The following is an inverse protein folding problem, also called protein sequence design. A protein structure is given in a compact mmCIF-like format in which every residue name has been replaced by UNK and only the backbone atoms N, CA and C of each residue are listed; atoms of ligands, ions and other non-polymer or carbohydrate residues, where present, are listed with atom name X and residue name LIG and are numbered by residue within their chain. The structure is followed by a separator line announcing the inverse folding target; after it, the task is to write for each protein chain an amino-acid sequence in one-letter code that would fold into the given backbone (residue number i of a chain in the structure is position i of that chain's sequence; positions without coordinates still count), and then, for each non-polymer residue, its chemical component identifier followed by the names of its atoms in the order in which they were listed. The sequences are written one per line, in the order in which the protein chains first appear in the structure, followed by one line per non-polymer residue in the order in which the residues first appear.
data_IF_150294254325
#
_entry.id   IF_150294254325
#
_cell.length_a   1.000
_cell.length_b   1.000
_cell.length_c   1.000
_cell.angle_alpha   90.00
_cell.angle_beta   90.00
_cell.angle_gamma   90.00
#
_symmetry.space_group_name_H-M   'P 1'
#
loop_
_entity.id
_entity.type
_entity.pdbx_description
1 polymer ?
#
# COMPACT_ATOMS: atom_id res chain seq x y z
N UNK A 1 -2.07 -16.46 -34.46
CA UNK A 1 -2.59 -17.26 -33.68
C UNK A 1 -2.56 -16.52 -32.27
N UNK A 2 -3.32 -16.24 -31.73
CA UNK A 2 -3.31 -15.34 -30.13
C UNK A 2 -3.00 -16.15 -29.13
N UNK A 3 -2.16 -16.10 -28.31
CA UNK A 3 -1.61 -16.49 -26.85
C UNK A 3 -3.42 -16.57 -25.89
N UNK A 4 -3.14 -17.80 -25.39
CA UNK A 4 -4.14 -18.31 -24.80
C UNK A 4 -4.60 -17.15 -23.59
N UNK A 5 -5.38 -16.22 -23.11
CA UNK A 5 -6.00 -15.48 -22.13
C UNK A 5 -5.67 -16.53 -20.50
N UNK A 6 -4.98 -15.91 -19.81
CA UNK A 6 -5.30 -16.84 -18.67
C UNK A 6 -6.32 -16.42 -17.47
N UNK A 7 -6.40 -17.83 -17.04
CA UNK A 7 -7.48 -17.66 -16.16
C UNK A 7 -8.24 -16.33 -15.50
N UNK A 8 -9.19 -15.68 -14.98
CA UNK A 8 -9.15 -14.53 -14.20
C UNK A 8 -8.77 -15.00 -13.09
N UNK A 9 -7.62 -14.28 -12.17
CA UNK A 9 -7.27 -14.29 -11.19
C UNK A 9 -8.12 -13.63 -9.38
N UNK A 10 -9.30 -14.26 -9.24
CA UNK A 10 -10.51 -13.67 -8.62
C UNK A 10 -10.31 -13.04 -6.97
N UNK A 11 -9.70 -11.74 -7.39
CA UNK A 11 -10.05 -11.30 -5.95
C UNK A 11 -10.85 -11.19 -5.57
N UNK A 12 -12.06 -10.86 -5.88
CA UNK A 12 -13.83 -10.93 -5.59
C UNK A 12 -14.28 -11.34 -6.78
N UNK A 13 -15.72 -11.76 -6.24
CA UNK A 13 -16.83 -12.18 -7.48
C UNK A 13 -17.17 -10.67 -8.57
N UNK A 14 -16.99 -9.78 -7.89
CA UNK A 14 -17.27 -8.82 -8.68
C UNK A 14 -16.11 -8.17 -9.49
N UNK A 15 -14.68 -8.63 -9.07
CA UNK A 15 -13.99 -8.06 -10.33
C UNK A 15 -13.63 -8.70 -10.72
N UNK A 16 -14.15 -10.60 -10.78
CA UNK A 16 -13.89 -11.23 -12.07
C UNK A 16 -15.14 -10.70 -13.09
N UNK A 17 -16.53 -10.67 -12.24
CA UNK A 17 -17.63 -9.99 -13.06
C UNK A 17 -17.67 -8.76 -14.14
N UNK A 18 -16.60 -7.54 -13.67
CA UNK A 18 -16.05 -7.01 -14.44
C UNK A 18 -15.44 -7.06 -15.84
N UNK A 19 -13.92 -8.09 -15.06
CA UNK A 19 -13.00 -8.60 -16.33
C UNK A 19 -13.83 -9.08 -17.22
N UNK A 20 -14.87 -10.43 -17.12
CA UNK A 20 -15.41 -11.23 -17.85
C UNK A 20 -16.40 -10.26 -18.67
N UNK A 21 -16.94 -8.91 -17.88
CA UNK A 21 -17.70 -8.80 -18.77
C UNK A 21 -16.60 -7.44 -19.72
N UNK A 22 -15.46 -7.00 -19.50
CA UNK A 22 -14.71 -6.40 -20.67
C UNK A 22 -14.30 -7.39 -21.39
N UNK A 23 -13.84 -8.51 -21.29
CA UNK A 23 -14.03 -9.47 -22.01
C UNK A 23 -15.07 -9.70 -23.33
N UNK A 24 -16.00 -9.72 -22.83
CA UNK A 24 -17.32 -10.65 -23.41
C UNK A 24 -17.36 -8.87 -24.36
N UNK A 25 -17.45 -7.81 -24.09
CA UNK A 25 -17.25 -6.82 -25.00
C UNK A 25 -15.98 -6.82 -26.33
N UNK A 26 -15.13 -7.38 -25.81
CA UNK A 26 -13.92 -7.32 -27.05
C UNK A 26 -14.12 -8.23 -27.78
N UNK A 27 -14.50 -9.30 -27.45
CA UNK A 27 -14.89 -10.40 -27.94
C UNK A 27 -15.93 -10.34 -29.52
N UNK A 28 -16.96 -9.47 -29.13
CA UNK A 28 -17.97 -8.78 -29.99
C UNK A 28 -17.80 -8.13 -30.57
N UNK A 29 -16.11 -7.31 -30.32
CA UNK A 29 -15.73 -6.21 -31.50
C UNK A 29 -15.19 -6.71 -32.38
N UNK A 30 -14.78 -8.23 -32.08
CA UNK A 30 -13.85 -8.90 -32.77
C UNK A 30 -12.32 -8.49 -32.29
N UNK A 31 -12.12 -7.96 -31.57
CA UNK A 31 -10.50 -6.72 -31.28
C UNK A 31 -9.82 -7.77 -30.45
N UNK A 32 -8.43 -7.48 -31.02
CA UNK A 32 -7.23 -7.72 -30.30
C UNK A 32 -6.66 -6.62 -29.07
N UNK A 33 -6.18 -7.34 -28.14
CA UNK A 33 -5.57 -5.72 -27.39
C UNK A 33 -4.68 -4.82 -28.00
N UNK A 34 -3.71 -5.22 -29.06
CA UNK A 34 -3.17 -4.38 -29.78
C UNK A 34 -4.12 -3.59 -30.08
N UNK A 35 -5.02 -4.02 -30.66
CA UNK A 35 -5.81 -3.32 -31.85
C UNK A 35 -6.75 -2.12 -31.26
N UNK A 36 -7.24 -2.91 -29.88
CA UNK A 36 -8.22 -1.77 -28.65
C UNK A 36 -6.75 -0.66 -28.75
N UNK A 37 -5.83 -1.00 -28.56
CA UNK A 37 -4.44 -0.64 -27.59
C UNK A 37 -4.54 0.63 -28.86
N UNK A 38 -4.44 0.45 -29.92
CA UNK A 38 -4.30 1.31 -31.13
C UNK A 38 -5.96 2.27 -30.91
N UNK A 39 -7.11 1.87 -30.92
CA UNK A 39 -8.15 2.49 -30.94
C UNK A 39 -8.55 3.52 -29.50
N UNK A 40 -7.72 3.36 -28.21
CA UNK A 40 -8.01 3.44 -26.99
C UNK A 40 -6.33 4.79 -26.72
N UNK A 41 -5.09 4.87 -27.41
CA UNK A 41 -4.21 5.03 -26.70
C UNK A 41 -3.81 4.24 -25.72
N UNK A 42 -4.07 3.21 -25.33
CA UNK A 42 -3.52 2.60 -24.00
C UNK A 42 -2.88 1.25 -24.81
N UNK A 43 -1.67 0.70 -23.81
CA UNK A 43 -0.73 -0.49 -24.33
C UNK A 43 -2.11 -1.72 -23.78
N UNK A 44 -1.41 -2.92 -24.62
CA UNK A 44 -2.21 -3.80 -24.72
C UNK A 44 -2.28 -4.34 -23.44
N UNK A 45 -0.73 -4.44 -22.88
CA UNK A 45 -0.42 -5.08 -21.49
C UNK A 45 -1.46 -4.31 -20.49
N UNK A 46 -1.78 -3.27 -20.48
CA UNK A 46 -2.34 -2.23 -19.64
C UNK A 46 -4.25 -2.56 -19.71
N UNK A 47 -4.64 -2.94 -21.07
CA UNK A 47 -5.80 -3.23 -21.12
C UNK A 47 -5.88 -4.98 -20.90
N UNK A 48 -4.71 -5.60 -21.49
CA UNK A 48 -4.77 -7.25 -20.54
C UNK A 48 -5.18 -7.04 -19.00
N UNK A 49 -4.14 -6.47 -18.57
CA UNK A 49 -4.38 -6.26 -16.88
C UNK A 49 -5.87 -6.12 -16.53
N UNK A 50 -5.78 -4.56 -17.25
CA UNK A 50 -7.46 -4.34 -16.87
C UNK A 50 -8.44 -5.57 -16.82
N UNK A 51 -8.33 -6.32 -17.47
CA UNK A 51 -9.09 -7.83 -18.22
C UNK A 51 -8.90 -8.85 -17.08
N UNK A 52 -7.95 -9.02 -16.44
CA UNK A 52 -7.10 -9.91 -15.62
C UNK A 52 -8.22 -10.15 -14.51
N UNK A 53 -8.69 -9.59 -13.97
CA UNK A 53 -9.84 -9.53 -12.62
C UNK A 53 -9.35 -9.78 -11.51
N UNK A 54 -7.38 -9.67 -11.51
CA UNK A 54 -6.24 -9.33 -10.30
C UNK A 54 -6.95 -7.91 -9.35
N UNK A 55 -7.21 -6.69 -10.19
CA UNK A 55 -7.52 -5.48 -9.48
C UNK A 55 -8.34 -4.57 -10.54
N UNK A 56 -9.40 -3.98 -9.87
CA UNK A 56 -10.48 -3.14 -9.99
C UNK A 56 -9.36 -1.85 -11.02
N UNK A 57 -9.34 -1.60 -12.22
CA UNK A 57 -8.70 -0.60 -13.06
C UNK A 57 -9.62 0.80 -12.58
N UNK A 58 -8.68 2.02 -12.58
CA UNK A 58 -9.62 2.91 -12.74
C UNK A 58 -10.61 3.05 -13.85
N UNK A 59 -11.57 4.29 -13.19
CA UNK A 59 -12.89 4.45 -14.29
C UNK A 59 -12.31 4.66 -15.55
N UNK A 60 -11.72 5.57 -15.93
CA UNK A 60 -11.24 6.03 -16.74
C UNK A 60 -10.50 4.93 -18.04
N UNK A 61 -9.97 4.23 -17.10
CA UNK A 61 -9.38 3.14 -18.22
C UNK A 61 -10.21 1.98 -18.59
N UNK A 62 -11.09 2.04 -18.21
CA UNK A 62 -12.56 1.17 -18.24
C UNK A 62 -13.83 1.40 -19.01
N UNK A 63 -14.07 2.52 -19.03
CA UNK A 63 -14.63 3.45 -19.47
C UNK A 63 -14.00 3.75 -21.23
N UNK A 64 -12.59 4.14 -21.38
CA UNK A 64 -11.99 4.00 -22.59
C UNK A 64 -11.59 2.54 -23.56
N UNK A 65 -11.37 1.37 -22.37
CA UNK A 65 -11.61 0.04 -23.08
C UNK A 65 -13.19 -0.22 -23.98
N UNK A 66 -14.27 0.40 -22.94
CA UNK A 66 -15.67 -0.17 -23.69
C UNK A 66 -15.58 1.01 -25.08
N UNK A 67 -15.73 2.47 -24.69
CA UNK A 67 -15.38 3.20 -26.00
C UNK A 67 -14.84 2.56 -27.02
N UNK A 68 -13.95 1.82 -26.83
CA UNK A 68 -13.14 1.66 -28.10
C UNK A 68 -13.15 -0.16 -28.74
N UNK A 69 -14.66 -0.74 -27.77
CA UNK A 69 -15.23 -1.32 -28.42
C UNK A 69 -16.45 -1.21 -28.92
N UNK A 70 -16.63 0.13 -28.97
CA UNK A 70 -17.73 0.67 -30.03
C UNK A 70 -19.28 0.50 -29.07
N UNK A 71 -18.81 0.64 -28.09
CA UNK A 71 -20.22 0.42 -26.87
C UNK A 71 -21.05 1.75 -27.08
N UNK A 72 -22.65 1.29 -26.58
CA UNK A 72 -23.12 2.19 -26.11
C UNK A 72 -23.43 2.97 -25.06
N UNK A 73 -24.68 4.03 -25.07
CA UNK A 73 -24.83 4.28 -23.91
C UNK A 73 -25.32 3.53 -22.45
N UNK A 74 -25.79 2.53 -23.12
CA UNK A 74 -26.47 1.66 -21.95
C UNK A 74 -25.61 0.90 -21.10
N UNK A 75 -24.45 0.52 -22.19
CA UNK A 75 -23.31 -0.59 -21.94
C UNK A 75 -22.38 0.27 -21.18
N UNK A 76 -22.20 1.49 -21.59
CA UNK A 76 -21.69 2.26 -20.66
C UNK A 76 -21.82 2.80 -19.31
N UNK A 77 -23.23 2.40 -19.26
CA UNK A 77 -24.06 3.11 -17.92
C UNK A 77 -23.72 1.43 -17.22
N UNK A 78 -24.02 0.59 -18.06
CA UNK A 78 -23.64 -0.97 -17.25
C UNK A 78 -22.22 -1.47 -17.03
N UNK A 79 -21.44 -0.70 -17.59
CA UNK A 79 -19.82 -0.97 -16.90
C UNK A 79 -19.35 -0.09 -15.79
N UNK A 80 -20.25 1.39 -15.26
CA UNK A 80 -20.27 1.51 -14.79
C UNK A 80 -20.78 1.37 -13.39
N UNK A 81 -21.91 0.65 -13.16
CA UNK A 81 -22.72 -0.51 -12.83
C UNK A 81 -21.59 -1.35 -11.77
N UNK A 82 -21.14 -2.11 -12.68
CA UNK A 82 -20.31 -3.43 -12.39
C UNK A 82 -19.05 -2.94 -11.47
N UNK A 83 -18.20 -1.34 -12.12
CA UNK A 83 -17.07 -1.00 -11.68
C UNK A 83 -17.62 -0.27 -10.31
N UNK A 84 -18.70 -0.24 -9.99
CA UNK A 84 -18.89 0.80 -8.72
C UNK A 84 -18.94 -0.72 -7.92
N UNK A 85 -19.78 -1.70 -8.07
CA UNK A 85 -19.62 -2.91 -7.36
C UNK A 85 -18.37 -3.54 -7.57
N UNK A 86 -17.32 -3.57 -7.79
CA UNK A 86 -15.67 -3.76 -7.57
C UNK A 86 -15.37 -3.65 -7.12
N UNK A 87 -15.41 -2.22 -6.95
CA UNK A 87 -14.45 -0.92 -6.26
C UNK A 87 -15.21 -1.17 -4.89
N UNK A 88 -16.49 -1.51 -4.62
CA UNK A 88 -16.95 -1.75 -3.06
C UNK A 88 -16.83 -3.22 -2.56
N UNK A 89 -16.45 -4.06 -3.52
CA UNK A 89 -15.82 -5.52 -2.84
C UNK A 89 -15.02 -5.78 -2.88
N UNK A 90 -13.63 -4.57 -3.53
CA UNK A 90 -12.43 -4.55 -3.24
C UNK A 90 -12.16 -3.79 -1.72
N UNK A 91 -13.17 -3.03 -1.76
CA UNK A 91 -13.19 -2.50 -0.35
C UNK A 91 -13.53 -3.25 0.85
N UNK A 92 -12.22 -3.36 2.05
CA UNK A 92 -12.84 -3.56 3.27
C UNK A 92 -14.64 -4.07 3.44
N UNK A 93 -14.99 -5.07 3.95
CA UNK A 93 -16.36 -5.03 4.59
C UNK A 93 -16.74 -3.81 5.42
N UNK A 94 -17.84 -2.99 5.59
CA UNK A 94 -18.20 -1.92 6.40
C UNK A 94 -17.81 -3.03 7.90
N UNK A 95 -16.75 -2.58 8.84
CA UNK A 95 -17.16 -3.46 10.28
C UNK A 95 -18.30 -2.52 10.62
N UNK A 96 -19.36 -3.90 10.73
CA UNK A 96 -20.87 -3.19 11.72
C UNK A 96 -20.38 -3.23 13.03
N UNK A 97 -19.28 -3.86 13.72
CA UNK A 97 -19.13 -4.17 14.84
C UNK A 97 -18.10 -2.84 15.30
N UNK A 98 -17.69 -2.05 16.22
CA UNK A 98 -16.77 -1.24 16.51
C UNK A 98 -15.78 -2.54 16.97
N UNK A 99 -14.69 -2.21 15.51
CA UNK A 99 -13.44 -3.09 15.89
C UNK A 99 -12.73 -2.21 17.29
N UNK A 100 -12.44 -2.67 18.36
CA UNK A 100 -11.54 -1.84 19.22
C UNK A 100 -10.28 -1.35 18.66
N UNK A 101 -10.26 -0.10 18.77
CA UNK A 101 -9.57 0.85 18.10
C UNK A 101 -8.02 0.34 17.97
N UNK A 102 -7.59 -0.06 19.23
CA UNK A 102 -6.35 -0.84 19.94
C UNK A 102 -6.35 -2.11 18.80
N UNK A 103 -7.08 -2.50 18.18
CA UNK A 103 -6.90 -3.82 17.34
C UNK A 103 -6.38 -3.75 15.71
N UNK A 104 -6.76 -2.10 15.66
CA UNK A 104 -6.67 -1.83 14.03
C UNK A 104 -5.15 -1.91 14.16
N UNK A 105 -4.65 -2.30 13.00
CA UNK A 105 -3.30 -2.57 12.18
C UNK A 105 -3.31 -2.56 10.87
N UNK A 106 -4.07 -2.22 10.20
CA UNK A 106 -4.06 -1.92 8.02
C UNK A 106 -5.08 -0.38 7.64
N UNK A 107 -4.15 0.24 7.03
CA UNK A 107 -4.72 1.22 6.82
C UNK A 107 -6.16 1.19 6.29
N UNK A 108 -6.68 0.08 5.97
CA UNK A 108 -8.12 -0.21 5.66
C UNK A 108 -8.78 -0.44 6.65
N UNK A 109 -8.42 -0.80 7.38
CA UNK A 109 -9.32 -1.06 8.72
C UNK A 109 -9.21 -0.01 9.67
N UNK A 110 -8.00 1.31 9.51
CA UNK A 110 -8.30 2.61 10.02
C UNK A 110 -9.07 3.60 9.07
N UNK A 111 -9.12 3.42 8.27
CA UNK A 111 -10.38 4.31 7.44
C UNK A 111 -11.67 3.70 7.96
N UNK A 112 -11.53 2.65 8.02
CA UNK A 112 -13.51 1.75 8.29
C UNK A 112 -13.66 2.08 9.50
N UNK A 113 -12.85 2.27 10.72
CA UNK A 113 -12.93 2.93 11.88
C UNK A 113 -13.64 4.06 11.34
N UNK A 114 -12.72 5.37 10.70
CA UNK A 114 -12.89 6.44 10.63
C UNK A 114 -14.84 6.65 10.10
N UNK A 115 -14.65 5.98 9.30
CA UNK A 115 -16.25 6.01 8.39
C UNK A 115 -17.40 5.59 9.55
N UNK A 116 -17.09 4.17 10.01
CA UNK A 116 -17.72 3.86 10.99
C UNK A 116 -18.15 5.19 12.17
N UNK A 117 -17.15 5.47 12.63
CA UNK A 117 -16.95 6.48 14.01
C UNK A 117 -17.94 7.85 13.38
N UNK A 118 -18.14 8.46 11.80
CA UNK A 118 -18.61 9.30 11.51
C UNK A 118 -19.93 8.95 10.77
N UNK A 119 -20.77 7.54 10.79
CA UNK A 119 -21.61 6.95 10.70
C UNK A 119 -22.66 7.15 12.17
N UNK A 120 -21.92 6.84 13.31
CA UNK A 120 -22.34 6.09 14.98
C UNK A 120 -22.88 7.87 15.24
N UNK A 121 -21.95 8.75 14.94
CA UNK A 121 -22.10 10.22 15.07
C UNK A 121 -23.42 11.24 14.18
N UNK A 122 -23.96 10.38 13.02
CA UNK A 122 -25.10 10.93 12.24
C UNK A 122 -24.60 11.62 11.44
N UNK A 123 -23.21 11.19 10.98
CA UNK A 123 -22.89 11.92 9.68
C UNK A 123 -23.00 13.32 9.74
N UNK A 124 -22.09 14.20 10.58
CA UNK A 124 -22.19 15.63 10.53
C UNK A 124 -21.69 15.87 9.39
N UNK A 125 -22.21 17.25 8.63
CA UNK A 125 -21.19 17.82 7.37
C UNK A 125 -19.77 18.51 8.17
N UNK A 126 -18.96 18.41 6.91
CA UNK A 126 -17.09 18.41 6.86
C UNK A 126 -17.39 20.36 7.97
N UNK A 127 -18.38 21.07 7.06
CA UNK A 127 -18.37 22.11 7.47
C UNK A 127 -18.93 21.80 9.45
N UNK A 128 -19.78 21.37 9.32
CA UNK A 128 -19.96 20.63 11.49
C UNK A 128 -18.72 20.28 11.94
N UNK A 129 -17.82 19.32 11.32
CA UNK A 129 -17.27 18.99 12.04
C UNK A 129 -15.86 20.03 11.93
N UNK A 130 -15.49 20.83 11.08
CA UNK A 130 -14.73 21.95 10.63
C UNK A 130 -14.81 23.17 12.19
N UNK A 131 -15.74 23.34 12.44
CA UNK A 131 -16.57 23.80 13.40
C UNK A 131 -16.34 23.46 14.98
N UNK A 132 -16.32 22.28 14.72
CA UNK A 132 -16.32 21.34 16.44
C UNK A 132 -14.80 21.49 16.28
N UNK A 133 -14.18 21.27 15.35
CA UNK A 133 -12.47 21.21 15.58
C UNK A 133 -11.97 22.39 16.30
N UNK A 134 -12.49 23.97 16.26
CA UNK A 134 -12.10 24.76 16.55
C UNK A 134 -12.16 26.18 15.50
N UNK A 135 -12.18 25.80 14.24
CA UNK A 135 -12.25 26.66 12.87
C UNK A 135 -11.58 26.25 11.84
N UNK A 136 -10.87 27.37 11.23
CA UNK A 136 -10.17 27.62 10.20
C UNK A 136 -9.06 26.84 10.67
N UNK A 137 -8.50 25.73 9.70
CA UNK A 137 -6.94 25.29 9.51
C UNK A 137 -7.10 23.63 10.84
N UNK A 138 -7.64 23.60 11.78
CA UNK A 138 -7.76 22.21 12.75
C UNK A 138 -7.96 21.21 11.92
N UNK A 139 -9.42 21.47 11.07
CA UNK A 139 -10.06 20.21 10.33
C UNK A 139 -10.05 21.17 8.76
N UNK A 140 -8.86 20.88 7.93
CA UNK A 140 -9.09 21.02 6.75
C UNK A 140 -10.23 20.40 5.57
N UNK A 141 -11.24 21.23 5.21
CA UNK A 141 -12.41 20.30 4.72
C UNK A 141 -12.20 19.72 3.59
N UNK A 142 -11.34 20.70 2.79
CA UNK A 142 -10.82 19.61 1.39
C UNK A 142 -9.89 18.53 1.79
N UNK A 143 -8.95 18.46 2.98
CA UNK A 143 -8.20 17.51 3.02
C UNK A 143 -8.98 16.43 3.73
N UNK A 144 -9.62 16.59 4.36
CA UNK A 144 -10.88 15.52 5.69
C UNK A 144 -12.03 15.14 4.34
N UNK A 145 -12.54 15.81 3.25
CA UNK A 145 -12.91 15.01 1.64
C UNK A 145 -12.23 13.75 1.09
N UNK A 146 -11.29 14.13 0.59
CA UNK A 146 -9.84 13.18 0.15
C UNK A 146 -9.39 12.20 1.13
N UNK A 147 -9.45 12.41 2.39
CA UNK A 147 -8.82 11.07 3.05
C UNK A 147 -10.44 10.50 3.40
N UNK A 148 -11.34 10.60 3.30
CA UNK A 148 -12.70 10.09 3.71
C UNK A 148 -12.90 9.35 2.25
N UNK A 149 -12.90 9.72 1.12
CA UNK A 149 -12.68 9.60 -0.06
C UNK A 149 -11.85 8.26 -0.42
N UNK A 150 -10.97 8.34 0.63
CA UNK A 150 -9.51 7.05 0.29
C UNK A 150 -8.55 7.46 -0.58
N UNK A 151 -8.47 8.85 -1.19
CA UNK A 151 -8.10 9.47 -2.29
C UNK A 151 -6.30 10.08 -1.47
N UNK A 152 -6.19 9.97 0.01
CA UNK A 152 -5.16 10.46 0.99
C UNK A 152 -4.98 9.95 2.03
N UNK A 153 -3.84 9.45 2.46
CA UNK A 153 -3.88 8.86 3.92
C UNK A 153 -4.34 9.86 4.84
N UNK A 154 -5.00 9.89 6.27
CA UNK A 154 -4.71 10.84 6.79
C UNK A 154 -3.79 11.14 7.58
N UNK A 155 -3.04 12.51 8.07
CA UNK A 155 -2.15 12.68 8.81
C UNK A 155 -2.50 12.66 10.31
N UNK A 156 -1.27 12.09 11.14
CA UNK A 156 -1.69 12.42 12.74
C UNK A 156 -2.67 13.03 13.05
N UNK A 157 -2.49 14.37 12.96
CA UNK A 157 -2.87 15.45 13.11
C UNK A 157 -4.53 15.69 12.44
N UNK A 158 -4.60 15.17 11.54
CA UNK A 158 -5.88 15.62 10.91
C UNK A 158 -6.61 14.28 11.78
N UNK A 159 -6.43 13.20 11.96
CA UNK A 159 -6.74 12.17 12.19
C UNK A 159 -7.14 12.65 14.06
N UNK A 160 -6.55 12.89 15.00
CA UNK A 160 -6.75 13.68 15.87
C UNK A 160 -7.86 14.49 16.02
N UNK A 161 -7.53 15.72 15.32
CA UNK A 161 -8.38 17.17 14.69
C UNK A 161 -9.81 15.93 14.86
N UNK A 162 -10.16 15.06 13.65
CA UNK A 162 -11.41 14.33 13.45
C UNK A 162 -12.16 13.53 14.49
N UNK A 163 -11.26 12.79 14.77
CA UNK A 163 -11.57 12.40 15.90
C UNK A 163 -12.60 13.26 17.48
N UNK A 164 -11.59 14.03 17.70
CA UNK A 164 -12.09 15.43 18.86
C UNK A 164 -13.19 15.81 18.02
N UNK A 165 -13.54 16.04 16.95
CA UNK A 165 -15.10 17.10 16.49
C UNK A 165 -15.67 15.67 16.31
N UNK A 166 -15.30 14.85 16.11
CA UNK A 166 -16.41 13.45 16.24
C UNK A 166 -17.14 13.14 17.69
N UNK A 167 -16.51 14.17 19.00
CA UNK A 167 -16.51 14.09 20.37
C UNK A 167 -16.03 12.68 20.90
N UNK A 168 -14.79 11.74 20.38
CA UNK A 168 -14.33 10.85 20.82
C UNK A 168 -13.68 11.55 22.31
N UNK A 169 -13.61 11.11 23.15
CA UNK A 169 -12.99 11.46 24.77
C UNK A 169 -11.41 11.73 24.30
N UNK A 170 -10.68 12.26 24.77
CA UNK A 170 -8.90 12.62 24.47
C UNK A 170 -8.74 11.24 25.16
N UNK A 171 -8.86 10.00 26.67
CA UNK A 171 -8.36 9.35 26.92
C UNK A 171 -8.67 8.19 25.43
N UNK A 172 -9.90 7.94 25.26
CA UNK A 172 -10.13 7.42 23.72
C UNK A 172 -9.31 7.96 22.66
N UNK A 173 -8.78 8.73 22.23
CA UNK A 173 -8.43 9.68 20.84
C UNK A 173 -6.97 8.93 21.30
N UNK A 174 -6.47 8.80 22.12
CA UNK A 174 -4.43 8.07 21.98
C UNK A 174 -4.87 7.17 21.79
N UNK A 175 -5.80 5.75 21.64
CA UNK A 175 -5.48 4.67 20.64
C UNK A 175 -6.07 4.63 18.84
N UNK A 176 -6.69 5.80 19.02
CA UNK A 176 -6.42 6.48 17.26
C UNK A 176 -5.03 6.70 16.75
N UNK A 177 -4.28 7.15 17.43
CA UNK A 177 -2.92 7.70 17.24
C UNK A 177 -1.91 6.09 17.11
N UNK A 178 -2.48 5.75 17.90
CA UNK A 178 -1.63 4.17 18.37
C UNK A 178 -1.87 3.49 16.98
N UNK A 179 -3.94 3.54 16.45
CA UNK A 179 -3.70 2.62 15.06
C UNK A 179 -3.30 3.47 13.79
N UNK A 180 -3.22 4.26 13.83
CA UNK A 180 -2.32 4.92 13.01
C UNK A 180 -0.87 4.71 12.46
N UNK A 181 -0.15 4.72 13.96
CA UNK A 181 1.15 4.23 13.85
C UNK A 181 1.48 2.74 13.68
N UNK A 182 0.49 2.10 14.05
CA UNK A 182 0.56 0.55 13.27
C UNK A 182 -0.30 0.18 12.18
N UNK A 183 -1.18 0.88 11.17
CA UNK A 183 -1.04 1.46 10.05
C UNK A 183 -0.03 2.02 8.71
N UNK A 184 0.55 2.72 9.60
CA UNK A 184 1.38 3.91 8.53
C UNK A 184 2.86 3.56 9.11
N UNK A 185 3.39 2.97 10.22
CA UNK A 185 4.48 2.42 10.45
C UNK A 185 4.57 0.93 10.67
N UNK A 186 5.54 0.49 9.77
CA UNK A 186 5.67 -0.68 9.49
C UNK A 186 6.21 -1.34 10.53
N UNK A 187 5.48 -2.26 11.16
CA UNK A 187 6.33 -2.82 12.22
C UNK A 187 7.21 -3.60 11.39
N UNK A 188 8.72 -2.94 12.05
CA UNK A 188 10.03 -3.43 11.90
C UNK A 188 9.81 -4.96 12.14
N UNK A 189 9.52 -6.01 11.37
CA UNK A 189 9.38 -7.16 12.12
C UNK A 189 10.92 -7.58 12.71
N UNK A 190 11.12 -7.86 13.86
CA UNK A 190 12.08 -8.47 14.42
C UNK A 190 12.86 -9.01 13.48
N UNK A 191 14.15 -8.42 13.09
CA UNK A 191 15.09 -9.32 12.29
C UNK A 191 14.92 -10.53 13.18
N UNK A 192 14.30 -11.69 12.95
CA UNK A 192 14.74 -13.20 12.86
C UNK A 192 15.87 -13.02 12.47
N UNK A 193 17.32 -12.73 12.89
CA UNK A 193 18.50 -13.59 12.98
C UNK A 193 18.50 -15.11 12.84
N UNK A 194 18.21 -15.91 11.58
CA UNK A 194 18.53 -16.63 11.35
C UNK A 194 19.95 -16.96 12.21
N UNK A 195 19.71 -18.00 13.13
CA UNK A 195 20.86 -18.52 14.35
C UNK A 195 21.79 -19.08 13.48
N UNK A 196 23.00 -19.22 13.16
CA UNK A 196 24.14 -19.34 12.47
C UNK A 196 23.57 -20.59 12.90
N UNK A 197 23.06 -21.43 11.56
CA UNK A 197 23.08 -23.01 11.64
C UNK A 197 24.60 -23.39 11.48
N UNK A 198 25.05 -23.78 12.39
CA UNK A 198 26.34 -25.01 12.50
C UNK A 198 26.80 -25.45 11.35
N UNK A 199 27.23 -24.82 10.08
CA UNK A 199 27.83 -25.85 9.06
C UNK A 199 29.01 -26.74 9.28
N UNK A 200 29.34 -27.76 9.78
CA UNK A 200 29.39 -29.04 10.00
C UNK A 200 29.74 -29.01 8.81
N UNK A 201 31.40 -28.66 7.93
CA UNK A 201 31.89 -29.26 6.87
C UNK A 201 33.40 -29.79 6.94
N UNK A 202 33.51 -31.08 6.89
CA UNK A 202 34.74 -31.33 7.49
C UNK A 202 35.37 -30.95 6.01
N UNK A 203 36.65 -30.83 6.41
CA UNK A 203 38.33 -30.81 5.44
C UNK A 203 38.64 -31.96 5.04
N UNK A 204 39.23 -31.80 3.56
CA UNK A 204 39.82 -32.74 3.26
C UNK A 204 41.42 -32.25 3.36
N UNK A 205 42.13 -33.27 3.51
CA UNK A 205 43.69 -32.96 3.54
C UNK A 205 44.85 -33.31 2.57
N UNK A 206 45.15 -32.56 1.81
CA UNK A 206 46.48 -32.68 0.56
C UNK A 206 47.45 -31.81 0.31
N UNK A 207 48.36 -32.27 0.53
CA UNK A 207 50.04 -32.02 0.72
C UNK A 207 50.36 -30.95 0.50
N UNK A 208 51.68 -30.48 1.12
CA UNK A 208 52.75 -29.32 0.62
C UNK A 208 53.81 -29.60 -0.80
N UNK A 209 54.58 -29.31 -0.27
CA UNK A 209 55.52 -28.55 0.02
C UNK A 209 56.47 -26.75 -0.48
N UNK A 210 56.94 -26.21 -0.06
CA UNK A 210 58.18 -26.04 -0.35
C UNK A 210 58.80 -24.46 -1.24
N UNK A 211 59.18 -23.58 -0.38
CA UNK A 211 60.93 -23.12 -0.91
C UNK A 211 61.03 -22.19 0.86
N UNK A 212 62.31 -22.21 0.97
CA UNK A 212 63.06 -21.34 2.09
C UNK A 212 63.93 -20.04 0.92
N UNK A 213 63.94 -19.18 2.43
CA UNK A 213 65.30 -18.69 2.62
C UNK A 213 65.14 -17.27 3.10
N UNK A 214 66.09 -16.86 3.98
CA UNK A 214 66.69 -15.52 4.58
C UNK A 214 66.78 -14.96 5.82
N UNK A 215 67.16 -15.49 6.93
CA UNK A 215 68.07 -14.92 7.92
C UNK A 215 68.39 -13.84 7.73
N UNK A 216 69.28 -12.68 8.55
CA UNK A 216 69.58 -12.74 9.89
C UNK A 216 69.71 -11.49 10.61
N UNK A 217 70.38 -11.22 11.97
CA UNK A 217 70.69 -10.20 12.50
C UNK A 217 70.27 -8.56 12.79
N UNK A 218 69.70 -8.28 14.05
CA UNK A 218 70.82 -8.06 15.23
C UNK A 218 71.51 -7.05 15.50
N UNK A 219 70.74 -5.88 16.82
CA UNK A 219 71.68 -5.40 17.02
C UNK A 219 70.86 -4.24 18.12
N UNK A 220 71.54 -3.86 19.29
CA UNK A 220 70.90 -3.51 20.62
C UNK A 220 71.04 -1.87 20.69
N UNK A 221 70.52 -1.18 21.08
CA UNK A 221 70.85 0.38 21.79
C UNK A 221 70.01 0.89 22.18
N UNK A 222 69.59 0.54 23.38
CA UNK A 222 70.04 1.66 24.77
C UNK A 222 68.74 3.25 24.85
N UNK A 223 67.75 2.83 25.29
CA UNK A 223 67.56 3.66 26.14
C UNK A 223 67.18 5.33 26.56
N UNK A 224 66.76 6.17 27.71
CA UNK A 224 65.96 7.11 26.67
C UNK A 224 66.51 8.46 27.70
N UNK A 225 65.64 9.45 27.36
CA UNK A 225 65.54 10.78 28.36
C UNK A 225 64.13 12.00 27.88
N UNK A 226 63.56 12.10 29.41
CA UNK A 226 62.84 12.80 29.78
C UNK A 226 62.88 14.36 29.48
N UNK A 227 61.91 14.73 29.10
CA UNK A 227 62.02 16.48 28.86
C UNK A 227 60.60 17.48 28.54
N UNK A 228 59.78 17.42 29.48
CA UNK A 228 58.87 18.93 29.70
C UNK A 228 59.33 19.30 30.96
N UNK A 229 59.10 20.94 30.60
CA UNK A 229 57.75 21.16 30.57
C UNK A 229 57.65 22.69 29.84
N UNK A 230 56.38 23.19 29.54
CA UNK A 230 55.62 24.67 29.21
C UNK A 230 56.18 25.26 31.05
N UNK A 231 55.72 26.63 31.17
CA UNK A 231 55.22 27.33 30.60
C UNK A 231 55.64 28.94 30.82
N UNK A 232 55.59 30.09 30.39
CA UNK A 232 55.26 31.48 30.26
C UNK A 232 54.91 31.94 29.05
#
# INVERSE_FOLDING_TARGET
MGRPERPVTERTKESAALAQYLRQLRRRAGLTYSQLGAATGLTASRLSRAASGEAVPPLEVVEAYVRGCGADKKELAAVRTRWRAARQAEAPPPVDRPRDIRLVDTPSELWAAMVHLHRRIGRPSLRQLEKRAGGLGQLPRSTLNLVLRREMPPSPVLLDAFVRACGVPAADAVHWAGAWSRAYTPRSSAVIHPEPRDARFPHPRGSAPATRRGTLAAADGTAPLVGSPRPD
#
